data_IF_894371681322
#
_entry.id   IF_894371681322
#
_cell.length_a   1.000
_cell.length_b   1.000
_cell.length_c   1.000
_cell.angle_alpha   90.00
_cell.angle_beta   90.00
_cell.angle_gamma   90.00
#
_symmetry.space_group_name_H-M   'P 1'
#
loop_
_entity.id
_entity.type
_entity.pdbx_description
1 polymer ?
#
# COMPACT_ATOMS: atom_id res chain seq x y z
N UNK A 1 -51.47 -7.28 -64.32
CA UNK A 1 -52.19 -8.48 -64.75
C UNK A 1 -50.93 -9.33 -64.20
N UNK A 2 -51.41 -10.02 -63.18
CA UNK A 2 -52.30 -10.72 -62.83
C UNK A 2 -52.23 -11.17 -61.35
N UNK A 3 -52.89 -11.03 -59.76
CA UNK A 3 -53.10 -12.07 -58.88
C UNK A 3 -53.18 -13.46 -59.19
N UNK A 4 -52.37 -14.54 -58.22
CA UNK A 4 -52.26 -15.43 -57.77
C UNK A 4 -51.81 -15.68 -56.40
N UNK A 5 -52.59 -15.95 -55.44
CA UNK A 5 -52.42 -16.61 -54.12
C UNK A 5 -53.52 -18.01 -54.59
N UNK A 6 -52.45 -18.79 -53.29
CA UNK A 6 -53.28 -20.19 -52.93
C UNK A 6 -52.81 -20.57 -51.39
N UNK A 7 -53.07 -20.39 -50.26
CA UNK A 7 -52.32 -20.87 -49.28
C UNK A 7 -51.79 -22.88 -49.13
N UNK A 8 -51.63 -23.07 -48.56
CA UNK A 8 -51.32 -24.55 -47.88
C UNK A 8 -50.52 -24.41 -46.74
N UNK A 9 -50.74 -24.46 -45.62
CA UNK A 9 -50.13 -24.96 -44.44
C UNK A 9 -50.40 -26.48 -43.90
N UNK A 10 -49.02 -27.32 -43.56
CA UNK A 10 -48.01 -27.13 -42.80
C UNK A 10 -47.13 -27.81 -42.62
N UNK A 11 -45.97 -27.93 -41.93
CA UNK A 11 -44.74 -28.91 -41.16
C UNK A 11 -43.59 -29.02 -41.50
N UNK A 12 -42.76 -28.12 -40.91
CA UNK A 12 -41.35 -29.15 -40.06
C UNK A 12 -40.66 -28.24 -39.68
N UNK A 13 -40.29 -27.85 -38.10
CA UNK A 13 -39.14 -28.30 -37.19
C UNK A 13 -37.96 -26.95 -37.50
N UNK A 14 -37.76 -26.40 -36.62
CA UNK A 14 -36.80 -25.76 -36.47
C UNK A 14 -36.31 -24.98 -35.65
N UNK A 15 -35.57 -25.92 -34.77
CA UNK A 15 -34.65 -25.86 -33.45
C UNK A 15 -34.56 -24.51 -33.51
N UNK A 16 -34.95 -23.60 -33.06
CA UNK A 16 -33.96 -22.44 -32.47
C UNK A 16 -32.76 -22.51 -31.97
N UNK A 17 -31.20 -22.70 -32.69
CA UNK A 17 -30.16 -22.32 -32.12
C UNK A 17 -30.24 -21.31 -31.60
N UNK A 18 -30.41 -21.29 -29.99
CA UNK A 18 -30.04 -20.52 -29.03
C UNK A 18 -27.95 -20.49 -29.43
N UNK A 19 -27.84 -19.04 -29.72
CA UNK A 19 -26.58 -19.32 -29.18
C UNK A 19 -25.85 -18.38 -28.27
N UNK A 20 -24.58 -18.82 -27.73
CA UNK A 20 -24.25 -18.26 -26.70
C UNK A 20 -24.26 -17.25 -26.29
N UNK A 21 -24.40 -16.08 -25.49
CA UNK A 21 -24.84 -14.99 -25.44
C UNK A 21 -26.40 -14.19 -25.49
N UNK A 22 -27.11 -15.28 -25.97
CA UNK A 22 -28.79 -15.00 -25.31
C UNK A 22 -29.40 -15.54 -24.18
N UNK A 23 -28.90 -14.89 -23.36
CA UNK A 23 -29.31 -14.77 -22.02
C UNK A 23 -30.80 -13.93 -22.12
N UNK A 24 -31.88 -13.96 -21.56
CA UNK A 24 -32.81 -13.35 -21.69
C UNK A 24 -33.14 -12.13 -20.75
N UNK A 25 -33.04 -10.50 -21.15
CA UNK A 25 -32.93 -9.78 -20.18
C UNK A 25 -33.60 -9.77 -19.10
N UNK A 26 -32.83 -9.88 -17.42
CA UNK A 26 -33.99 -10.09 -16.03
C UNK A 26 -35.05 -9.31 -16.34
N UNK A 27 -36.37 -10.24 -15.70
CA UNK A 27 -37.28 -9.71 -16.59
C UNK A 27 -38.33 -8.71 -14.47
N UNK A 28 -36.95 -8.19 -14.17
CA UNK A 28 -36.95 -7.92 -12.74
C UNK A 28 -36.51 -6.17 -12.46
N UNK A 29 -36.18 -5.66 -13.54
CA UNK A 29 -36.10 -4.59 -13.98
C UNK A 29 -35.04 -3.47 -13.21
N UNK A 30 -33.74 -4.70 -12.50
CA UNK A 30 -33.01 -4.28 -11.31
C UNK A 30 -32.02 -3.36 -12.17
N UNK A 31 -32.24 -1.69 -11.73
CA UNK A 31 -31.33 -0.90 -12.15
C UNK A 31 -29.88 -1.36 -11.79
N UNK A 32 -28.87 -1.79 -12.09
CA UNK A 32 -27.38 -1.93 -11.61
C UNK A 32 -27.33 -0.21 -10.79
N UNK A 33 -27.41 -0.83 -9.77
CA UNK A 33 -26.90 0.64 -8.84
C UNK A 33 -25.36 0.31 -8.81
N UNK A 34 -25.04 0.88 -10.10
CA UNK A 34 -23.26 1.06 -10.51
C UNK A 34 -22.99 2.25 -9.76
N UNK A 35 -22.19 1.85 -8.46
CA UNK A 35 -21.67 2.66 -7.69
C UNK A 35 -20.69 3.70 -8.56
N UNK A 36 -20.52 5.14 -8.30
CA UNK A 36 -20.19 6.20 -9.53
C UNK A 36 -18.70 5.52 -8.83
N UNK A 37 -17.94 5.03 -10.02
CA UNK A 37 -16.60 4.89 -10.33
C UNK A 37 -16.14 5.70 -9.38
N UNK A 38 -14.75 5.91 -9.00
CA UNK A 38 -14.35 6.44 -8.06
C UNK A 38 -13.02 7.28 -9.52
N UNK A 39 -13.95 8.50 -9.61
CA UNK A 39 -13.60 9.22 -10.97
C UNK A 39 -12.32 10.76 -10.27
N UNK A 40 -10.86 10.54 -9.69
CA UNK A 40 -9.72 11.07 -9.54
C UNK A 40 -8.51 10.23 -8.69
N UNK A 41 -8.13 9.70 -9.85
CA UNK A 41 -6.87 9.40 -9.49
C UNK A 41 -5.89 10.44 -9.08
N UNK A 42 -4.83 11.22 -7.93
CA UNK A 42 -3.80 11.45 -8.31
C UNK A 42 -3.05 10.97 -9.39
N UNK A 43 -2.72 11.57 -10.46
CA UNK A 43 -1.69 11.26 -11.00
C UNK A 43 -0.26 11.78 -10.84
N UNK A 44 0.59 11.56 -11.25
CA UNK A 44 1.78 12.38 -11.03
C UNK A 44 1.88 13.96 -11.51
N UNK A 45 1.66 15.31 -10.97
CA UNK A 45 2.34 15.75 -11.47
C UNK A 45 3.69 16.03 -11.36
N UNK A 46 4.17 17.28 -12.12
CA UNK A 46 5.63 17.33 -11.73
C UNK A 46 5.84 18.99 -10.64
N UNK A 47 6.43 18.90 -9.76
CA UNK A 47 6.15 19.46 -8.64
C UNK A 47 6.89 20.91 -9.55
N UNK A 48 5.88 21.77 -9.03
CA UNK A 48 6.05 23.68 -9.06
C UNK A 48 7.86 24.07 -8.49
N UNK A 49 8.88 24.25 -9.15
CA UNK A 49 9.96 24.42 -8.47
C UNK A 49 10.38 26.13 -9.41
N UNK A 50 10.52 26.60 -8.30
CA UNK A 50 11.05 27.97 -8.20
C UNK A 50 11.88 28.20 -9.62
N UNK A 51 11.53 29.63 -10.03
CA UNK A 51 12.62 30.04 -10.92
C UNK A 51 13.74 30.18 -10.73
N UNK A 52 14.76 30.70 -10.85
CA UNK A 52 16.26 30.68 -10.29
C UNK A 52 16.23 32.19 -9.53
N UNK A 53 15.76 33.32 -10.21
CA UNK A 53 15.21 34.10 -9.26
C UNK A 53 14.82 33.86 -7.92
N UNK A 54 14.14 33.23 -7.93
CA UNK A 54 12.75 32.83 -6.87
C UNK A 54 14.23 32.25 -5.37
N UNK A 55 14.97 31.61 -6.56
CA UNK A 55 15.62 30.46 -5.54
C UNK A 55 16.99 30.99 -4.97
N UNK A 56 17.26 32.36 -5.07
CA UNK A 56 18.10 33.13 -4.45
C UNK A 56 18.36 33.00 -3.18
N UNK A 57 19.05 32.90 -2.27
CA UNK A 57 19.11 32.60 -1.07
C UNK A 57 18.67 31.35 -0.32
N UNK A 58 18.28 30.75 -1.42
CA UNK A 58 18.00 28.86 -1.28
C UNK A 58 18.79 28.16 -1.30
N UNK A 59 20.30 28.35 -1.73
CA UNK A 59 21.17 27.30 -2.13
C UNK A 59 21.20 25.94 -1.08
N UNK A 60 21.10 26.47 -0.02
CA UNK A 60 21.23 24.73 0.92
C UNK A 60 19.84 23.48 0.77
N UNK A 61 18.67 24.27 1.15
CA UNK A 61 17.47 23.67 0.00
C UNK A 61 17.80 23.15 -1.11
N UNK A 62 18.04 24.12 -2.12
CA UNK A 62 18.47 23.08 -3.49
C UNK A 62 19.75 22.32 -3.57
N UNK A 63 20.64 22.31 -2.89
CA UNK A 63 21.65 21.28 -2.27
C UNK A 63 20.96 20.11 -1.86
N UNK A 64 20.23 20.02 -1.09
CA UNK A 64 19.54 19.10 -0.76
C UNK A 64 18.58 18.20 -1.71
N UNK A 65 18.02 18.88 -2.54
CA UNK A 65 17.24 18.28 -3.70
C UNK A 65 18.37 17.73 -4.21
N UNK A 66 19.53 18.38 -4.81
CA UNK A 66 20.38 17.88 -6.03
C UNK A 66 21.06 16.83 -5.07
N UNK A 67 20.84 16.54 -4.08
CA UNK A 67 21.49 15.05 -3.26
C UNK A 67 20.27 14.33 -3.19
N UNK A 68 19.50 14.51 -3.17
CA UNK A 68 17.74 13.32 -3.46
C UNK A 68 17.82 12.89 -4.48
N UNK A 69 18.04 13.75 -5.51
CA UNK A 69 18.24 13.48 -7.00
C UNK A 69 19.32 12.90 -7.50
N UNK A 70 20.84 13.11 -7.08
CA UNK A 70 21.65 12.13 -6.48
C UNK A 70 21.57 11.16 -6.50
N UNK A 71 20.72 10.61 -5.42
CA UNK A 71 20.73 9.71 -4.52
C UNK A 71 19.89 8.68 -5.45
N UNK A 72 18.60 9.38 -6.27
CA UNK A 72 17.80 8.21 -6.82
C UNK A 72 18.63 8.39 -8.31
N UNK A 73 19.46 8.66 -9.11
CA UNK A 73 19.69 8.66 -9.69
C UNK A 73 20.52 7.40 -9.79
N UNK A 74 21.64 6.94 -8.42
CA UNK A 74 22.05 5.88 -7.98
C UNK A 74 21.78 4.92 -7.47
N UNK A 75 19.93 4.82 -7.04
CA UNK A 75 19.25 3.77 -6.64
C UNK A 75 19.18 2.47 -7.35
N UNK A 76 19.37 1.16 -6.61
CA UNK A 76 19.19 0.39 -7.08
C UNK A 76 18.03 -0.42 -6.20
N UNK A 77 16.92 -0.53 -6.64
CA UNK A 77 15.89 -1.43 -6.08
C UNK A 77 16.17 -2.58 -5.79
N UNK A 78 16.82 -3.51 -6.22
CA UNK A 78 16.75 -4.70 -5.96
C UNK A 78 17.99 -5.09 -4.65
N UNK A 79 19.47 -4.15 -4.16
CA UNK A 79 19.91 -4.23 -3.82
C UNK A 79 19.61 -3.38 -2.21
N UNK A 80 18.52 -2.62 -2.30
CA UNK A 80 17.89 -1.08 -1.22
C UNK A 80 18.98 -0.57 -0.94
N UNK A 81 20.39 0.04 -1.54
CA UNK A 81 20.91 0.81 -1.78
C UNK A 81 20.34 2.62 -1.23
N UNK A 82 19.44 2.29 -0.78
CA UNK A 82 19.29 3.64 -0.55
C UNK A 82 20.11 4.72 0.13
N UNK A 83 19.75 5.95 0.00
CA UNK A 83 20.47 7.24 0.95
C UNK A 83 19.90 8.05 1.89
N UNK A 84 20.19 8.62 2.80
CA UNK A 84 19.60 9.10 3.58
C UNK A 84 20.14 10.90 3.53
N UNK A 85 19.78 11.68 3.67
CA UNK A 85 19.74 12.76 3.03
C UNK A 85 19.31 14.05 4.37
N UNK A 86 20.13 14.51 5.14
CA UNK A 86 19.91 15.14 6.45
C UNK A 86 19.48 16.76 6.15
N UNK A 87 18.34 16.93 6.61
CA UNK A 87 17.66 18.30 6.64
C UNK A 87 17.84 19.07 7.84
N UNK A 88 18.63 18.58 8.90
CA UNK A 88 18.98 19.15 10.26
C UNK A 88 20.24 20.39 9.61
N UNK A 89 19.76 21.73 9.82
CA UNK A 89 20.29 22.83 9.73
C UNK A 89 20.15 23.53 8.67
N UNK A 90 19.18 23.57 8.12
CA UNK A 90 18.03 24.45 6.86
C UNK A 90 17.55 25.28 7.55
N UNK A 91 17.56 26.13 7.47
CA UNK A 91 16.51 27.34 7.72
C UNK A 91 15.29 26.69 7.09
N UNK A 92 14.49 27.73 7.80
CA UNK A 92 12.62 27.77 7.66
C UNK A 92 12.37 27.81 5.82
N UNK A 93 13.08 28.65 4.95
CA UNK A 93 12.86 28.56 3.82
C UNK A 93 13.51 27.68 3.32
N UNK A 94 14.57 27.48 2.86
CA UNK A 94 15.15 26.26 2.62
C UNK A 94 14.48 24.77 3.23
N UNK A 95 14.25 24.27 3.82
CA UNK A 95 13.02 23.83 4.10
C UNK A 95 11.61 23.78 3.51
N UNK A 96 11.04 25.11 3.78
CA UNK A 96 9.58 25.21 2.75
C UNK A 96 9.99 24.90 1.13
N UNK A 97 10.93 25.48 0.37
CA UNK A 97 11.34 24.95 -0.83
C UNK A 97 11.30 23.37 -0.82
N UNK A 98 11.78 22.40 -0.03
CA UNK A 98 12.05 21.19 0.09
C UNK A 98 11.02 20.44 0.05
N UNK A 99 9.83 20.83 1.04
CA UNK A 99 8.78 20.36 1.31
C UNK A 99 7.79 20.74 -0.13
N UNK A 100 7.79 21.70 -0.84
CA UNK A 100 6.90 21.94 -1.95
C UNK A 100 7.66 21.31 -3.15
N UNK A 101 8.91 21.05 -3.25
CA UNK A 101 9.64 20.60 -4.22
C UNK A 101 8.57 19.11 -3.86
N UNK A 102 9.03 17.83 -2.76
CA UNK A 102 8.76 17.21 -2.53
C UNK A 102 7.42 16.56 -2.69
N UNK A 103 6.44 17.69 -2.66
CA UNK A 103 4.93 17.75 -1.67
C UNK A 103 4.81 16.66 -0.77
N UNK A 104 3.19 15.92 -0.97
CA UNK A 104 2.90 14.85 0.07
C UNK A 104 2.15 13.85 -1.11
N UNK A 105 2.91 13.10 -0.75
CA UNK A 105 1.85 11.63 -1.28
C UNK A 105 0.83 10.87 -0.54
N UNK A 106 0.49 9.72 -1.14
CA UNK A 106 -0.66 8.79 -0.56
C UNK A 106 0.36 7.93 0.60
N UNK A 107 0.88 7.76 0.62
CA UNK A 107 1.42 6.99 1.84
C UNK A 107 1.95 7.80 2.89
N UNK A 108 1.79 7.54 4.23
CA UNK A 108 2.13 8.00 5.52
C UNK A 108 2.46 6.76 6.66
N UNK A 109 3.10 6.83 7.24
CA UNK A 109 3.32 6.04 8.28
C UNK A 109 3.99 7.23 9.67
N UNK A 110 3.26 6.61 10.50
CA UNK A 110 3.49 6.66 12.13
C UNK A 110 3.85 5.46 12.95
N UNK A 111 4.62 5.84 13.53
CA UNK A 111 5.48 5.11 14.29
C UNK A 111 5.61 5.43 15.74
N UNK A 112 4.32 5.25 16.43
CA UNK A 112 3.88 5.75 17.61
C UNK A 112 4.21 7.50 17.67
N UNK A 113 5.05 7.81 18.95
CA UNK A 113 4.98 9.27 18.89
C UNK A 113 6.27 9.99 18.50
N UNK A 114 7.17 9.04 18.03
CA UNK A 114 9.09 8.95 17.73
C UNK A 114 8.78 9.30 16.44
N UNK A 115 8.18 8.45 15.71
CA UNK A 115 8.69 8.31 14.26
C UNK A 115 7.52 8.75 13.24
N UNK A 116 7.70 9.35 12.26
CA UNK A 116 6.83 10.02 11.37
C UNK A 116 7.39 9.91 9.99
N UNK A 117 6.76 9.50 8.72
CA UNK A 117 7.15 9.55 7.77
C UNK A 117 6.38 10.00 6.91
N UNK A 118 6.50 10.19 5.53
CA UNK A 118 5.71 10.97 4.19
C UNK A 118 6.19 10.75 3.18
N UNK A 119 5.63 9.70 2.12
CA UNK A 119 6.43 9.48 1.06
C UNK A 119 5.89 11.34 0.31
N UNK A 120 6.58 11.56 -0.79
CA UNK A 120 6.74 12.58 -1.58
C UNK A 120 6.08 11.95 -2.65
N UNK A 121 5.26 13.32 -3.31
CA UNK A 121 5.15 12.86 -4.71
C UNK A 121 5.54 12.01 -5.49
N UNK A 122 6.77 11.99 -5.47
CA UNK A 122 7.93 11.00 -6.26
C UNK A 122 8.06 9.72 -5.19
N UNK A 123 7.60 8.65 -5.68
CA UNK A 123 7.45 7.28 -5.67
C UNK A 123 8.86 6.82 -4.96
N UNK A 124 9.29 6.14 -3.64
CA UNK A 124 10.42 5.67 -2.76
C UNK A 124 11.11 7.02 -2.06
N UNK A 125 10.77 8.39 -2.26
CA UNK A 125 11.48 9.25 -1.72
C UNK A 125 10.45 9.74 -0.29
N UNK A 126 11.11 9.59 1.19
CA UNK A 126 10.49 9.69 2.23
C UNK A 126 10.94 10.92 3.26
N UNK A 127 10.29 12.17 3.41
CA UNK A 127 10.58 12.37 4.25
C UNK A 127 10.48 11.64 5.79
N UNK A 128 11.38 11.31 6.61
CA UNK A 128 11.06 10.60 7.97
C UNK A 128 11.70 11.97 9.03
N UNK A 129 10.85 11.97 10.28
CA UNK A 129 11.12 12.89 11.46
C UNK A 129 11.29 11.79 12.21
N UNK A 130 12.19 11.95 13.51
CA UNK A 130 12.22 11.32 14.50
C UNK A 130 12.12 12.41 15.56
N UNK A 131 11.41 12.10 16.41
CA UNK A 131 11.01 13.24 18.01
C UNK A 131 11.09 12.55 19.03
N UNK A 132 11.91 13.29 19.94
CA UNK A 132 12.38 12.93 21.25
C UNK A 132 11.26 12.97 22.33
N UNK A 133 11.37 12.45 23.28
CA UNK A 133 10.67 12.42 24.39
C UNK A 133 9.82 13.91 24.82
N UNK A 134 10.54 15.13 24.30
CA UNK A 134 9.92 16.22 24.66
C UNK A 134 9.59 16.99 23.67
N UNK A 135 8.74 16.25 22.31
CA UNK A 135 8.72 16.75 21.30
C UNK A 135 9.34 17.58 20.57
N UNK A 136 10.73 17.64 20.66
CA UNK A 136 11.94 18.52 20.01
C UNK A 136 12.17 17.27 18.82
N UNK A 137 12.61 17.66 17.81
CA UNK A 137 13.01 17.09 16.43
C UNK A 137 14.47 16.55 16.64
N UNK A 138 14.65 15.33 16.75
CA UNK A 138 15.76 14.63 16.65
C UNK A 138 16.89 14.50 15.55
N UNK A 139 16.23 14.08 14.24
CA UNK A 139 16.67 13.89 13.12
C UNK A 139 15.26 14.35 12.31
N UNK A 140 15.37 15.27 11.34
CA UNK A 140 14.46 15.05 10.07
C UNK A 140 15.40 14.94 8.94
N UNK A 141 15.22 14.28 7.73
CA UNK A 141 15.80 13.30 6.79
C UNK A 141 14.94 13.24 5.47
N UNK A 142 15.45 13.10 4.57
CA UNK A 142 14.98 12.56 3.25
C UNK A 142 15.41 11.02 3.00
N UNK A 143 14.94 10.10 2.94
CA UNK A 143 15.18 8.81 2.59
C UNK A 143 14.76 8.05 1.45
N UNK A 144 16.08 7.90 0.34
CA UNK A 144 15.69 7.26 -0.73
C UNK A 144 15.49 5.81 -0.87
N UNK A 145 14.08 5.04 -0.91
CA UNK A 145 14.52 4.00 -0.53
C UNK A 145 13.07 3.02 -0.97
N UNK A 146 13.00 1.96 -1.27
CA UNK A 146 11.53 1.04 -1.55
C UNK A 146 10.63 1.12 -0.24
N UNK A 147 11.40 1.50 1.06
CA UNK A 147 10.59 2.08 2.40
C UNK A 147 11.41 2.44 3.60
N UNK A 148 11.13 3.19 3.93
CA UNK A 148 12.32 4.23 5.00
C UNK A 148 13.21 3.12 5.82
N UNK A 149 14.06 3.08 5.85
CA UNK A 149 15.02 2.25 6.32
C UNK A 149 15.31 2.21 7.66
N UNK A 150 15.39 3.41 8.33
CA UNK A 150 14.96 4.29 10.51
C UNK A 150 13.92 3.13 10.50
N UNK A 151 12.64 3.60 9.73
CA UNK A 151 11.37 2.96 10.34
C UNK A 151 11.42 1.30 10.13
N UNK A 152 12.04 0.65 8.80
CA UNK A 152 12.23 -0.60 8.93
C UNK A 152 12.75 -1.63 10.08
N UNK A 153 14.21 -0.74 10.37
CA UNK A 153 14.56 -1.37 11.52
C UNK A 153 14.04 -1.15 12.51
N UNK A 154 13.24 -0.46 13.28
CA UNK A 154 12.08 0.01 14.50
C UNK A 154 11.16 -1.08 14.54
N UNK A 155 10.87 -1.36 13.41
CA UNK A 155 9.47 -1.57 13.44
C UNK A 155 9.43 -3.67 13.67
N UNK A 156 10.76 -4.06 13.16
CA UNK A 156 10.75 -5.44 13.73
C UNK A 156 11.55 -5.72 14.87
N UNK A 157 12.28 -4.69 15.86
CA UNK A 157 12.83 -4.58 16.71
C UNK A 157 11.92 -5.50 18.18
N UNK A 158 10.95 -5.05 17.88
CA UNK A 158 9.77 -6.52 19.08
C UNK A 158 9.34 -7.31 18.35
N UNK A 159 9.77 -7.85 17.08
CA UNK A 159 8.94 -8.88 16.31
C UNK A 159 9.33 -10.11 16.84
N UNK A 160 8.16 -10.89 17.28
CA UNK A 160 8.24 -12.30 17.74
C UNK A 160 8.10 -12.95 16.60
N UNK A 161 9.51 -14.60 16.89
CA UNK A 161 9.69 -15.47 15.88
C UNK A 161 8.49 -16.53 15.89
N UNK A 162 7.48 -16.93 16.26
CA UNK A 162 6.38 -17.12 16.40
C UNK A 162 4.99 -16.87 17.09
N UNK A 163 3.74 -16.65 16.78
CA UNK A 163 2.51 -16.33 17.47
C UNK A 163 2.59 -17.61 18.44
N UNK A 164 2.43 -17.22 19.39
CA UNK A 164 1.68 -18.41 20.63
C UNK A 164 0.14 -18.85 21.22
N UNK A 165 0.41 -19.78 20.50
CA UNK A 165 -1.33 -20.39 20.68
C UNK A 165 -1.96 -20.58 22.36
N UNK A 166 -2.89 -19.74 22.28
CA UNK A 166 -3.28 -19.84 23.90
C UNK A 166 -3.92 -20.85 24.17
N UNK A 167 -3.82 -21.97 25.46
CA UNK A 167 -4.04 -23.41 25.75
C UNK A 167 -5.72 -23.96 25.76
N UNK A 168 -6.47 -22.23 25.78
CA UNK A 168 -7.79 -22.84 25.80
C UNK A 168 -8.32 -21.33 24.80
N UNK A 169 -9.04 -21.77 24.10
CA UNK A 169 -9.85 -21.40 23.30
C UNK A 169 -11.09 -20.72 23.06
N UNK A 170 -11.62 -19.56 23.01
CA UNK A 170 -12.92 -19.06 23.03
C UNK A 170 -13.75 -19.41 22.60
N UNK A 171 -14.85 -19.38 23.30
CA UNK A 171 -16.20 -19.74 22.18
C UNK A 171 -16.65 -19.28 20.77
N UNK A 172 -16.66 -19.85 20.20
CA UNK A 172 -16.83 -19.55 18.68
C UNK A 172 -15.60 -19.52 18.02
N UNK A 173 -14.48 -20.06 18.49
CA UNK A 173 -13.70 -19.53 17.36
C UNK A 173 -12.81 -20.69 17.05
N UNK A 174 -13.19 -21.07 15.84
CA UNK A 174 -13.04 -22.61 14.68
C UNK A 174 -11.68 -22.39 13.69
N UNK A 175 -11.81 -21.02 12.99
CA UNK A 175 -10.89 -20.92 11.51
C UNK A 175 -9.84 -20.32 12.16
N UNK A 176 -9.60 -19.09 13.25
CA UNK A 176 -8.16 -18.96 13.48
C UNK A 176 -7.23 -19.42 14.28
N UNK A 177 -7.56 -20.79 14.58
CA UNK A 177 -6.34 -21.61 15.09
C UNK A 177 -5.27 -22.25 13.57
N UNK A 178 -5.86 -22.68 12.76
CA UNK A 178 -5.14 -23.19 11.51
C UNK A 178 -4.47 -22.25 10.66
N UNK A 179 -5.10 -20.79 10.93
CA UNK A 179 -3.90 -19.23 10.40
C UNK A 179 -3.02 -19.07 10.86
N UNK A 180 -3.02 -19.30 12.49
CA UNK A 180 -1.61 -18.94 13.40
C UNK A 180 -0.80 -20.24 13.12
N UNK A 181 -0.94 -21.56 12.85
CA UNK A 181 -0.22 -22.63 12.41
C UNK A 181 0.67 -22.08 11.27
N UNK A 182 0.09 -22.07 10.44
CA UNK A 182 -0.23 -21.18 8.58
C UNK A 182 0.72 -20.20 8.49
N UNK A 183 0.67 -19.00 9.18
CA UNK A 183 1.76 -18.39 9.87
C UNK A 183 3.08 -18.41 10.33
N UNK A 184 3.05 -19.44 11.48
CA UNK A 184 4.11 -20.10 12.25
C UNK A 184 5.03 -20.78 11.44
N UNK A 185 4.29 -21.64 10.35
CA UNK A 185 5.00 -22.35 9.13
C UNK A 185 5.73 -21.14 8.59
N UNK A 186 5.23 -20.00 7.94
CA UNK A 186 5.83 -18.77 6.73
C UNK A 186 6.78 -18.34 7.21
N UNK A 187 6.78 -18.28 9.28
CA UNK A 187 7.78 -17.46 9.31
C UNK A 187 8.91 -18.18 9.78
N UNK A 188 8.63 -19.52 9.61
CA UNK A 188 10.16 -20.22 9.81
C UNK A 188 10.72 -20.62 8.31
N UNK A 189 9.77 -20.30 7.07
CA UNK A 189 10.34 -20.44 6.32
C UNK A 189 10.74 -19.41 5.46
N UNK A 190 10.52 -17.70 6.48
CA UNK A 190 10.84 -16.61 5.81
C UNK A 190 11.99 -16.14 6.65
N UNK A 191 13.23 -16.88 7.36
CA UNK A 191 13.93 -16.97 7.70
C UNK A 191 14.56 -15.24 8.59
N UNK A 192 14.18 -14.93 9.62
CA UNK A 192 14.44 -13.69 10.19
C UNK A 192 14.93 -12.57 9.84
N UNK A 193 14.57 -11.74 9.02
CA UNK A 193 14.58 -10.50 8.68
C UNK A 193 15.57 -10.28 8.07
N UNK A 194 16.62 -10.92 7.29
CA UNK A 194 17.41 -10.18 7.22
C UNK A 194 18.10 -10.70 5.90
N UNK A 195 17.35 -9.62 4.83
CA UNK A 195 17.20 -9.71 3.59
C UNK A 195 18.63 -9.48 2.67
N UNK A 196 19.56 -10.99 3.01
CA UNK A 196 20.48 -10.86 1.81
C UNK A 196 19.85 -11.74 0.87
N UNK A 197 19.88 -10.94 -0.31
CA UNK A 197 19.27 -11.78 -1.30
C UNK A 197 20.19 -12.78 -1.65
N UNK A 198 20.12 -14.13 -1.07
CA UNK A 198 20.01 -15.47 -2.15
C UNK A 198 18.27 -14.79 -2.50
N UNK A 199 18.54 -15.38 -4.01
CA UNK A 199 17.06 -15.67 -4.85
C UNK A 199 16.49 -16.86 -4.77
N UNK A 200 16.64 -17.19 -3.16
CA UNK A 200 15.33 -18.65 -2.76
C UNK A 200 14.67 -18.70 -1.60
N UNK A 201 14.86 -16.95 -0.97
CA UNK A 201 14.05 -16.17 -0.19
C UNK A 201 12.43 -16.78 -0.43
N UNK A 202 11.52 -17.07 -0.10
CA UNK A 202 10.16 -17.44 -0.52
C UNK A 202 9.44 -16.17 -0.27
N UNK A 203 8.87 -15.36 -1.56
CA UNK A 203 8.00 -14.31 -1.49
C UNK A 203 7.14 -13.60 -0.58
N UNK A 204 6.23 -12.94 -0.21
CA UNK A 204 5.33 -12.28 0.75
C UNK A 204 4.57 -13.81 0.99
N UNK A 205 4.14 -13.75 1.79
CA UNK A 205 2.96 -14.81 1.95
C UNK A 205 1.55 -14.03 2.05
N UNK A 206 0.03 -14.25 1.74
CA UNK A 206 -0.99 -13.66 1.70
C UNK A 206 -1.91 -14.11 2.44
N UNK A 207 -2.43 -14.06 3.20
CA UNK A 207 -3.94 -15.01 3.69
C UNK A 207 -5.40 -13.85 3.70
N UNK A 208 -6.07 -14.42 2.48
CA UNK A 208 -7.07 -13.72 2.25
C UNK A 208 -8.24 -13.97 3.29
N UNK A 209 -8.74 -12.84 4.57
CA UNK A 209 -9.04 -13.27 5.15
C UNK A 209 -10.81 -12.78 5.05
N UNK A 210 -10.80 -12.19 4.14
CA UNK A 210 -12.15 -12.03 3.33
C UNK A 210 -13.04 -13.25 2.26
N UNK A 211 -12.14 -14.05 1.93
CA UNK A 211 -12.49 -15.05 1.31
C UNK A 211 -12.71 -16.61 2.38
N UNK A 212 -12.35 -16.26 3.58
CA UNK A 212 -12.20 -17.59 4.47
C UNK A 212 -13.64 -17.54 5.07
N UNK A 213 -14.11 -18.41 5.58
CA UNK A 213 -15.53 -17.81 6.56
C UNK A 213 -14.91 -18.13 7.66
N UNK A 214 -15.26 -17.17 8.59
CA UNK A 214 -14.48 -17.17 10.12
C UNK A 214 -15.68 -15.83 11.02
N UNK A 215 -15.53 -16.31 12.23
CA UNK A 215 -16.72 -15.90 13.00
C UNK A 215 -15.76 -14.31 13.55
N UNK A 216 -16.90 -13.49 14.22
CA UNK A 216 -16.17 -12.48 14.96
C UNK A 216 -14.95 -12.44 15.76
N UNK A 217 -15.71 -13.96 16.64
CA UNK A 217 -14.48 -14.19 17.56
C UNK A 217 -13.43 -14.98 17.07
N UNK A 218 -13.25 -15.18 15.94
CA UNK A 218 -12.16 -15.58 15.07
C UNK A 218 -11.27 -14.90 14.83
N UNK A 219 -12.14 -13.15 14.64
CA UNK A 219 -10.92 -12.00 14.17
C UNK A 219 -10.44 -11.64 15.17
N UNK A 220 -11.11 -11.44 16.58
CA UNK A 220 -10.92 -10.85 17.64
C UNK A 220 -9.82 -11.95 17.99
N UNK A 221 -10.08 -12.78 18.55
CA UNK A 221 -8.76 -14.00 18.79
C UNK A 221 -7.15 -13.54 17.84
N UNK A 222 -7.72 -13.30 16.76
CA UNK A 222 -6.45 -12.91 15.56
C UNK A 222 -5.71 -11.49 16.35
N UNK A 223 -6.57 -10.80 16.27
CA UNK A 223 -6.15 -9.41 16.73
C UNK A 223 -5.29 -9.30 17.52
N UNK A 224 -5.60 -10.17 18.98
CA UNK A 224 -5.25 -10.98 20.14
C UNK A 224 -3.94 -11.30 20.18
N UNK A 225 -3.88 -11.95 19.74
CA UNK A 225 -2.74 -13.00 19.35
C UNK A 225 -1.89 -12.31 18.71
N UNK A 226 -2.08 -11.85 17.50
CA UNK A 226 -1.06 -11.40 16.91
C UNK A 226 -0.32 -9.99 17.17
N UNK A 227 -1.17 -9.41 18.03
CA UNK A 227 -1.03 -7.71 18.71
C UNK A 227 -1.30 -6.62 17.64
N UNK A 228 -0.50 -5.69 18.06
CA UNK A 228 -0.71 -4.14 17.31
C UNK A 228 0.86 -3.82 16.85
N UNK A 229 1.60 -3.86 16.08
CA UNK A 229 2.82 -3.08 16.36
C UNK A 229 2.27 -1.29 16.33
N UNK A 230 3.37 -0.72 17.19
CA UNK A 230 3.39 0.59 17.31
C UNK A 230 3.82 1.21 15.89
N UNK A 231 3.34 0.92 14.55
CA UNK A 231 3.41 1.14 13.45
C UNK A 231 2.16 0.92 12.63
N UNK A 232 1.78 1.91 12.66
CA UNK A 232 0.60 2.65 11.68
C UNK A 232 0.81 2.91 9.88
N UNK A 233 0.96 1.88 8.89
CA UNK A 233 1.05 2.62 7.50
C UNK A 233 -0.67 3.15 6.92
N UNK A 234 -0.83 4.10 6.74
CA UNK A 234 -1.86 4.81 6.08
C UNK A 234 -1.71 5.29 4.57
N UNK A 235 -2.71 4.68 3.52
CA UNK A 235 -2.54 4.76 2.24
C UNK A 235 -3.83 5.11 1.46
N UNK A 236 -3.88 6.79 0.92
CA UNK A 236 -5.05 7.46 0.77
C UNK A 236 -5.43 7.31 -0.67
N UNK A 237 -4.82 6.10 -1.44
CA UNK A 237 -5.05 6.42 -3.50
C UNK A 237 -6.12 5.73 -3.42
N UNK A 238 -6.84 5.20 -2.67
CA UNK A 238 -8.41 3.99 -2.97
C UNK A 238 -9.69 4.51 -1.97
N UNK A 239 -10.30 5.07 -2.06
CA UNK A 239 -11.96 4.35 -1.33
C UNK A 239 -11.73 4.47 0.36
N UNK A 240 -11.46 5.27 0.81
CA UNK A 240 -11.65 5.55 2.58
C UNK A 240 -12.67 5.20 2.75
#
# INVERSE_FOLDING_TARGET
MSNFNPGSVPGLAGSGIVGPGSQPGEEDGATLDIFPMPSGMTTFSTPDLPEPEDAAGLEAGVAALEAVLAALRAFDGKKNTGATIELAGLDAANLDLVNQVLGEGEVSIVGGTRYQAQEAVLAGVWRVRETGENGEVLRDTVEVAVFPRTIATTAFAGAKDAVVMPEVLGANVFNAPPLVTELNEQLGRSGNGSGNGSGDAPGPHVINLSLLPHTQEDLTFLDEVLGRSGLTVLSRGYGN
#
